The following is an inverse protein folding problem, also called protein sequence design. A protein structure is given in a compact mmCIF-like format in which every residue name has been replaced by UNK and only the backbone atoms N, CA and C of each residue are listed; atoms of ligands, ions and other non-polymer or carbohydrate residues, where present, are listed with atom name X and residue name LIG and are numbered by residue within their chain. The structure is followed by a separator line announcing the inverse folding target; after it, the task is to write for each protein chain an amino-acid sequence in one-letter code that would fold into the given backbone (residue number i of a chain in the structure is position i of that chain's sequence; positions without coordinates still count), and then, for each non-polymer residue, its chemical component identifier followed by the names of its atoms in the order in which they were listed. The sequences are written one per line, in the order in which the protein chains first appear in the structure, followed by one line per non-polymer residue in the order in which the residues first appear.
data_IF_956996838971
#
_entry.id   IF_956996838971
#
_cell.length_a   1.000
_cell.length_b   1.000
_cell.length_c   1.000
_cell.angle_alpha   90.00
_cell.angle_beta   90.00
_cell.angle_gamma   90.00
#
_symmetry.space_group_name_H-M   'P 1'
#
loop_
_entity.id
_entity.type
_entity.pdbx_description
1 polymer ?
#
# COMPACT_ATOMS: atom_id res chain seq x y z
N UNK A 1 -12.10 -19.29 11.32
CA UNK A 1 -11.79 -17.48 11.34
C UNK A 1 -13.60 -17.48 11.46
N UNK A 2 -13.58 -16.57 11.63
CA UNK A 2 -15.03 -15.39 12.29
C UNK A 2 -15.28 -14.72 11.59
N UNK A 3 -16.56 -14.59 11.14
CA UNK A 3 -17.76 -13.44 10.27
C UNK A 3 -16.89 -12.59 9.42
N UNK A 4 -17.61 -12.77 8.12
CA UNK A 4 -16.90 -12.33 7.00
C UNK A 4 -16.06 -13.26 6.22
N UNK A 5 -16.19 -14.61 6.23
CA UNK A 5 -15.27 -15.33 5.49
C UNK A 5 -15.64 -15.08 3.49
N UNK A 6 -14.40 -13.87 3.16
CA UNK A 6 -14.19 -14.35 1.55
C UNK A 6 -13.30 -14.75 1.69
N UNK A 7 -13.54 -16.28 0.57
CA UNK A 7 -12.42 -16.67 0.52
C UNK A 7 -11.44 -16.29 -0.54
N UNK A 8 -10.24 -15.73 -0.20
CA UNK A 8 -9.38 -15.39 -1.10
C UNK A 8 -8.61 -16.65 -2.21
N UNK A 9 -8.92 -16.17 -3.44
CA UNK A 9 -8.49 -17.32 -5.26
C UNK A 9 -8.40 -16.35 -6.10
N UNK A 10 -7.69 -17.09 -7.11
CA UNK A 10 -7.21 -16.61 -8.37
C UNK A 10 -8.33 -15.39 -8.76
N UNK A 11 -9.45 -15.13 -8.68
CA UNK A 11 -10.50 -13.91 -8.75
C UNK A 11 -10.50 -12.82 -8.01
N UNK A 12 -9.64 -12.95 -6.89
CA UNK A 12 -9.47 -12.13 -6.17
C UNK A 12 -8.52 -11.40 -6.27
N UNK A 13 -8.31 -9.63 -5.63
CA UNK A 13 -7.85 -8.48 -5.90
C UNK A 13 -7.66 -7.88 -4.41
N UNK A 14 -6.65 -8.14 -4.27
CA UNK A 14 -6.12 -7.68 -2.27
C UNK A 14 -5.79 -6.54 -2.52
N UNK A 15 -6.69 -5.11 -2.13
CA UNK A 15 -6.04 -3.86 -2.02
C UNK A 15 -5.58 -3.46 -0.66
N UNK A 16 -4.31 -3.03 -0.07
CA UNK A 16 -3.20 -2.81 0.94
C UNK A 16 -3.45 -1.04 0.61
N UNK A 17 -4.49 -0.54 1.31
CA UNK A 17 -4.30 0.85 1.40
C UNK A 17 -3.08 1.43 2.88
N UNK A 18 -3.08 2.17 2.80
CA UNK A 18 -1.60 3.06 3.60
C UNK A 18 -0.49 2.00 3.69
N UNK A 19 -0.19 1.13 2.84
CA UNK A 19 1.02 0.21 2.54
C UNK A 19 2.30 0.52 3.06
N UNK A 20 2.98 2.17 3.10
CA UNK A 20 3.83 2.88 3.72
C UNK A 20 4.44 2.36 5.27
N UNK A 21 3.13 2.15 5.99
CA UNK A 21 3.40 1.72 7.36
C UNK A 21 3.35 0.42 7.74
N UNK A 22 2.76 -0.23 6.72
CA UNK A 22 3.45 -1.56 7.13
C UNK A 22 4.63 -2.50 7.06
N UNK A 23 5.05 -2.99 8.07
CA UNK A 23 6.11 -3.70 8.13
C UNK A 23 6.33 -4.43 7.32
N UNK A 24 7.69 -4.73 7.36
CA UNK A 24 8.49 -5.71 5.84
C UNK A 24 7.91 -7.11 6.72
N UNK A 25 7.71 -7.59 8.02
CA UNK A 25 7.32 -8.86 8.34
C UNK A 25 5.65 -9.32 7.76
N UNK A 26 4.91 -8.10 8.21
CA UNK A 26 3.52 -8.22 7.87
C UNK A 26 2.96 -8.31 6.42
N UNK A 27 3.81 -7.46 5.75
CA UNK A 27 4.06 -7.32 4.20
C UNK A 27 4.19 -8.83 3.38
N UNK A 28 5.23 -9.38 3.95
CA UNK A 28 5.57 -10.76 3.24
C UNK A 28 4.69 -11.38 4.17
N UNK A 29 3.80 -11.12 5.19
CA UNK A 29 2.61 -12.59 5.83
C UNK A 29 1.44 -12.32 4.29
N UNK A 30 1.07 -11.26 4.01
CA UNK A 30 -0.02 -10.81 3.14
C UNK A 30 0.21 -10.71 1.96
N UNK A 31 1.76 -11.14 1.10
CA UNK A 31 2.00 -11.62 -0.01
C UNK A 31 2.12 -13.28 -0.10
N UNK A 32 2.80 -13.51 1.11
CA UNK A 32 2.50 -15.03 1.30
C UNK A 32 1.07 -15.56 1.03
N UNK A 33 0.12 -15.07 1.42
CA UNK A 33 -0.98 -15.46 1.54
C UNK A 33 -2.04 -15.18 -0.09
N UNK A 34 -1.36 -13.79 -0.70
CA UNK A 34 -2.03 -13.98 -2.04
C UNK A 34 -1.78 -14.88 -2.61
N UNK A 35 0.03 -14.71 -2.95
CA UNK A 35 0.79 -15.98 -3.75
C UNK A 35 -0.18 -17.05 -3.60
N UNK A 36 -0.28 -17.78 -2.29
CA UNK A 36 -0.52 -19.15 -2.34
C UNK A 36 -1.71 -19.25 -3.04
N UNK A 37 -2.90 -17.87 -2.45
CA UNK A 37 -4.31 -17.96 -3.84
C UNK A 37 -4.02 -17.97 -5.10
N UNK A 38 -3.01 -17.96 -5.42
CA UNK A 38 -3.20 -17.07 -6.93
C UNK A 38 -3.65 -15.61 -7.05
N UNK A 39 -4.08 -14.98 -5.96
CA UNK A 39 -4.66 -13.70 -6.11
C UNK A 39 -3.71 -12.54 -6.63
N UNK A 40 -4.27 -11.41 -7.20
CA UNK A 40 -3.45 -10.18 -7.13
C UNK A 40 -3.77 -9.09 -6.23
N UNK A 41 -2.23 -8.42 -6.03
CA UNK A 41 -2.50 -7.56 -5.08
C UNK A 41 -1.81 -6.31 -5.45
N UNK A 42 -2.55 -5.22 -4.78
CA UNK A 42 -2.40 -3.90 -5.34
C UNK A 42 -2.29 -3.35 -4.19
N UNK A 43 -0.67 -2.36 -4.16
CA UNK A 43 -0.27 -1.69 -2.70
C UNK A 43 -0.60 -0.23 -2.91
N UNK A 44 -0.81 0.38 -2.33
CA UNK A 44 -1.55 1.81 -2.24
C UNK A 44 -0.98 2.55 -0.98
N UNK A 45 -0.77 3.70 -0.98
CA UNK A 45 0.20 4.73 0.52
C UNK A 45 1.36 5.66 -0.21
N UNK A 46 1.88 6.39 0.88
CA UNK A 46 2.59 7.23 0.46
C UNK A 46 4.24 6.83 0.88
N UNK A 47 5.14 6.72 0.11
CA UNK A 47 5.99 6.55 0.54
C UNK A 47 7.06 7.57 1.43
N UNK A 48 6.56 8.92 1.39
CA UNK A 48 7.32 9.94 1.94
C UNK A 48 6.60 10.28 3.62
N UNK A 49 5.49 9.50 3.48
CA UNK A 49 4.76 9.90 4.86
C UNK A 49 5.29 8.74 5.81
N UNK A 50 5.18 9.10 7.59
CA UNK A 50 5.57 8.39 8.13
C UNK A 50 6.45 6.87 8.15
N UNK A 51 7.70 6.74 8.34
CA UNK A 51 7.98 5.42 8.33
C UNK A 51 7.66 4.36 9.25
N UNK A 52 7.79 3.14 8.94
CA UNK A 52 6.53 1.80 9.55
C UNK A 52 7.26 1.89 10.93
N UNK A 53 6.35 2.06 12.04
CA UNK A 53 6.99 1.32 13.58
C UNK A 53 7.78 0.08 13.65
N UNK A 54 7.56 -0.36 12.92
CA UNK A 54 7.92 -1.61 13.01
C UNK A 54 9.76 -1.97 11.54
N UNK A 55 10.35 -3.16 11.89
CA UNK A 55 10.92 -3.21 11.38
C UNK A 55 10.89 -3.39 10.34
N UNK A 56 11.43 -2.09 9.47
CA UNK A 56 11.67 -1.76 7.91
C UNK A 56 10.42 -1.18 7.36
N UNK A 57 10.13 -0.67 6.53
CA UNK A 57 8.98 -0.28 5.26
C UNK A 57 9.01 -1.43 4.06
N UNK A 58 8.06 -1.57 3.84
CA UNK A 58 7.96 -2.92 2.61
C UNK A 58 7.55 -1.85 1.21
N UNK A 59 7.14 -0.79 1.32
CA UNK A 59 6.41 -0.26 0.26
C UNK A 59 7.41 0.01 -0.91
N UNK A 60 8.19 1.15 -0.25
CA UNK A 60 9.48 1.67 -1.22
C UNK A 60 10.35 0.53 -1.85
N UNK A 61 10.47 -0.36 -1.38
CA UNK A 61 12.05 -1.30 -1.68
C UNK A 61 11.30 -2.51 -2.75
N UNK A 62 9.62 -2.22 -2.69
CA UNK A 62 9.02 -2.88 -3.76
C UNK A 62 8.06 -1.97 -4.92
N UNK A 63 8.15 -1.07 -4.70
CA UNK A 63 8.40 -0.09 -5.80
C UNK A 63 9.50 0.36 -6.49
N UNK A 64 10.77 0.13 -5.82
CA UNK A 64 11.52 0.38 -6.91
C UNK A 64 12.14 -0.80 -7.77
N UNK A 65 11.62 -2.12 -6.43
CA UNK A 65 11.81 -3.29 -7.79
C UNK A 65 10.65 -3.56 -8.65
N UNK A 66 9.81 -3.16 -8.96
CA UNK A 66 8.39 -3.69 -9.44
C UNK A 66 8.51 -2.45 -10.11
N UNK A 67 8.82 -1.29 -9.81
CA UNK A 67 7.86 -0.19 -10.35
C UNK A 67 6.33 0.28 -9.76
N UNK A 68 6.22 1.37 -9.86
CA UNK A 68 4.86 1.63 -9.44
C UNK A 68 4.37 3.00 -10.24
N UNK A 69 3.02 3.40 -9.93
CA UNK A 69 2.02 4.55 -10.47
C UNK A 69 1.82 5.59 -9.61
N UNK A 70 2.55 7.07 -9.41
CA UNK A 70 2.24 8.25 -8.84
C UNK A 70 1.30 8.85 -9.29
N UNK A 71 0.55 9.38 -7.96
CA UNK A 71 -0.50 10.37 -8.45
C UNK A 71 -0.22 11.42 -7.79
N UNK A 72 0.38 12.52 -9.07
CA UNK A 72 1.10 13.85 -8.85
C UNK A 72 -0.21 14.70 -8.48
N UNK A 73 -1.30 14.56 -8.72
CA UNK A 73 -2.62 15.75 -8.71
C UNK A 73 -3.06 15.82 -7.65
N UNK A 74 -2.68 17.41 -6.96
CA UNK A 74 -3.49 17.40 -5.59
C UNK A 74 -5.03 17.98 -5.58
N UNK A 75 -5.73 16.72 -5.07
CA UNK A 75 -7.51 17.19 -5.67
C UNK A 75 -8.04 17.64 -4.56
N UNK A 76 -8.00 17.21 -3.37
CA UNK A 76 -8.45 16.99 -1.90
C UNK A 76 -8.81 19.01 -1.47
N UNK A 77 -7.34 19.11 -1.94
CA UNK A 77 -7.01 20.74 -1.14
C UNK A 77 -7.42 21.88 -2.62
N UNK A 78 -8.46 22.55 -2.34
CA UNK A 78 -9.40 23.25 -3.24
C UNK A 78 -8.82 25.17 -3.47
N UNK A 79 -7.76 25.39 -2.48
CA UNK A 79 -6.75 26.84 -2.96
C UNK A 79 -5.76 26.42 -2.31
N UNK A 80 -5.26 27.58 -3.48
CA UNK A 80 -3.69 27.21 -4.22
C UNK A 80 -2.86 27.50 -2.54
N UNK A 81 -3.09 27.98 -1.78
CA UNK A 81 -2.38 28.43 -0.20
C UNK A 81 -2.41 26.87 0.34
N UNK A 82 -3.29 26.00 0.39
CA UNK A 82 -3.59 24.90 0.94
C UNK A 82 -2.75 23.98 0.65
N UNK A 83 -2.77 23.76 -1.56
CA UNK A 83 -2.32 22.62 -2.13
C UNK A 83 -0.35 23.03 -1.87
N UNK A 84 0.05 24.10 -1.91
CA UNK A 84 1.60 25.05 -1.54
C UNK A 84 2.08 24.20 0.20
N UNK A 85 0.69 24.29 0.65
CA UNK A 85 1.19 23.46 2.70
C UNK A 85 1.80 22.56 1.83
N UNK A 86 0.84 21.42 1.02
CA UNK A 86 0.93 19.68 1.15
C UNK A 86 2.44 19.60 0.32
N UNK A 87 2.68 20.03 -0.45
CA UNK A 87 4.30 19.99 -1.52
C UNK A 87 5.14 20.05 -0.81
N UNK A 88 5.34 20.36 0.33
CA UNK A 88 6.71 20.74 1.51
C UNK A 88 6.86 19.44 1.61
#
# INVERSE_FOLDING_TARGET
MRKGETSIGKKTLLIVDEAGVVSAQQMRDVLDVAHRAGAKVVLLGDTKQQKSVGAGAALQPIADKLGSHRLDEIRRQHRIEEREAVKQ
#
